data_IF_542619752226
#
_entry.id   IF_542619752226
#
_cell.length_a   1.000
_cell.length_b   1.000
_cell.length_c   1.000
_cell.angle_alpha   90.00
_cell.angle_beta   90.00
_cell.angle_gamma   90.00
#
_symmetry.space_group_name_H-M   'P 1'
#
loop_
_entity.id
_entity.type
_entity.pdbx_description
1 polymer ?
#
# COMPACT_ATOMS: atom_id res chain seq x y z
N UNK A 1 -8.72 -2.92 -5.79
CA UNK A 1 -7.24 -3.44 -6.20
C UNK A 1 -6.45 -4.39 -6.14
N UNK A 2 -6.49 -4.90 -6.66
CA UNK A 2 -6.34 -6.68 -6.60
C UNK A 2 -4.57 -6.47 -6.27
N UNK A 3 -4.17 -7.11 -5.88
CA UNK A 3 -2.53 -7.34 -5.22
C UNK A 3 -1.80 -7.75 -5.96
N UNK A 4 -1.57 -8.07 -7.27
CA UNK A 4 -0.58 -7.91 -8.11
C UNK A 4 0.24 -6.81 -8.60
N UNK A 5 0.96 -6.29 -8.38
CA UNK A 5 1.64 -4.70 -7.94
C UNK A 5 2.82 -4.91 -8.43
N UNK A 6 3.30 -4.84 -9.97
CA UNK A 6 4.52 -4.75 -9.85
C UNK A 6 5.37 -3.56 -9.01
N UNK A 7 6.98 -4.28 -8.66
CA UNK A 7 7.63 -3.68 -8.33
C UNK A 7 7.94 -2.27 -8.58
N UNK A 8 7.71 -1.98 -9.97
CA UNK A 8 8.12 -0.51 -10.88
C UNK A 8 7.04 0.03 -10.07
N UNK A 9 5.27 -0.57 -10.11
CA UNK A 9 4.32 0.34 -9.53
C UNK A 9 4.42 0.54 -8.54
N UNK A 10 4.74 -0.48 -7.37
CA UNK A 10 5.44 -0.05 -6.17
C UNK A 10 6.32 1.23 -6.17
N UNK A 11 7.55 1.28 -6.30
CA UNK A 11 8.69 2.30 -6.39
C UNK A 11 7.50 3.43 -7.16
N UNK A 12 6.84 3.60 -8.30
CA UNK A 12 6.37 4.60 -8.34
C UNK A 12 5.54 5.43 -7.74
N UNK A 13 4.38 4.92 -7.25
CA UNK A 13 3.81 5.20 -5.85
C UNK A 13 4.74 5.81 -4.71
N UNK A 14 5.73 5.19 -4.09
CA UNK A 14 6.22 5.35 -3.28
C UNK A 14 7.07 6.10 -3.14
N UNK A 15 7.77 7.00 -4.28
CA UNK A 15 8.80 7.73 -5.06
C UNK A 15 8.02 9.28 -5.47
N UNK A 16 6.61 9.01 -4.82
CA UNK A 16 5.69 10.17 -5.21
C UNK A 16 5.68 10.53 -6.62
N UNK A 17 5.68 10.05 -7.52
CA UNK A 17 6.26 11.09 -8.98
C UNK A 17 7.52 11.02 -9.44
N UNK A 18 8.64 10.74 -8.67
CA UNK A 18 10.08 11.50 -8.54
C UNK A 18 10.71 10.63 -9.35
N UNK A 19 10.03 8.91 -9.45
CA UNK A 19 10.82 7.62 -10.21
C UNK A 19 10.97 7.80 -11.23
N UNK A 20 10.40 8.73 -12.65
CA UNK A 20 10.45 9.17 -13.71
C UNK A 20 11.98 9.98 -13.29
N UNK A 21 12.45 10.69 -12.50
CA UNK A 21 12.99 11.99 -12.94
C UNK A 21 13.90 11.28 -11.99
N UNK A 22 14.41 10.40 -11.46
CA UNK A 22 15.83 10.01 -10.69
C UNK A 22 16.50 9.18 -11.81
N UNK A 23 18.24 9.48 -11.31
CA UNK A 23 18.70 8.92 -11.96
C UNK A 23 19.10 7.52 -12.01
N UNK A 24 19.30 6.84 -10.75
CA UNK A 24 19.27 5.98 -10.07
C UNK A 24 18.23 5.16 -9.41
N UNK A 25 17.63 4.20 -9.55
CA UNK A 25 16.11 3.74 -9.26
C UNK A 25 16.48 2.07 -8.68
N UNK A 26 17.66 1.39 -8.20
CA UNK A 26 17.76 0.22 -8.57
C UNK A 26 17.86 -0.14 -6.77
N UNK A 27 18.39 1.30 -5.69
CA UNK A 27 17.38 0.91 -4.63
C UNK A 27 16.15 1.05 -4.56
N UNK A 28 15.81 1.66 -5.33
CA UNK A 28 13.86 2.05 -5.01
C UNK A 28 13.16 0.78 -5.41
N UNK A 29 13.48 -0.06 -6.61
CA UNK A 29 13.05 -0.99 -6.93
C UNK A 29 13.29 -2.13 -6.25
N UNK A 30 14.51 -2.04 -5.36
CA UNK A 30 14.96 -3.10 -4.36
C UNK A 30 13.70 -3.17 -3.26
N UNK A 31 13.97 -1.80 -2.45
CA UNK A 31 12.66 -1.59 -1.75
C UNK A 31 11.21 -2.01 -1.98
N UNK A 32 10.93 -1.40 -3.30
CA UNK A 32 9.37 -1.97 -3.61
C UNK A 32 9.21 -3.28 -3.72
N UNK A 33 10.68 -4.31 -4.03
CA UNK A 33 10.07 -5.44 -4.28
C UNK A 33 10.35 -6.06 -2.98
N UNK A 34 11.15 -6.08 -1.98
CA UNK A 34 10.83 -6.50 -0.62
C UNK A 34 9.32 -6.02 0.30
N UNK A 35 9.37 -4.80 0.23
CA UNK A 35 7.61 -4.43 0.30
C UNK A 35 6.33 -5.10 -0.31
N UNK A 36 6.61 -5.91 -1.75
CA UNK A 36 5.77 -6.42 -2.33
C UNK A 36 5.87 -7.98 -1.66
N UNK A 37 7.11 -8.53 -1.81
CA UNK A 37 7.57 -9.99 -1.34
C UNK A 37 6.87 -9.89 0.58
N UNK A 38 7.23 -8.75 1.39
CA UNK A 38 6.52 -8.80 2.68
C UNK A 38 5.10 -8.90 2.45
N UNK A 39 4.17 -8.29 1.63
CA UNK A 39 3.29 -8.29 1.59
C UNK A 39 2.62 -9.73 1.28
N UNK A 40 3.08 -10.34 0.10
CA UNK A 40 2.63 -11.81 -0.68
C UNK A 40 2.57 -12.58 0.72
N UNK A 41 3.87 -12.18 1.53
CA UNK A 41 4.07 -13.86 2.93
C UNK A 41 2.74 -13.29 3.83
N UNK A 42 2.11 -12.28 4.15
CA UNK A 42 1.18 -12.44 4.80
C UNK A 42 -0.37 -12.45 4.08
N UNK A 43 -0.17 -11.71 2.97
CA UNK A 43 -1.65 -11.82 2.29
C UNK A 43 -1.36 -12.37 1.30
N UNK A 44 -2.49 -12.93 0.49
CA UNK A 44 -2.78 -13.49 -1.36
C UNK A 44 -3.87 -12.17 -1.65
N UNK A 45 -4.28 -11.59 -1.11
CA UNK A 45 -5.16 -10.45 -1.39
C UNK A 45 -5.20 -9.21 -0.65
N UNK A 46 -5.83 -8.15 -1.00
CA UNK A 46 -6.24 -7.36 -0.08
C UNK A 46 -7.12 -6.08 -0.97
N UNK A 47 -8.28 -5.77 -0.71
CA UNK A 47 -9.61 -4.91 -1.14
C UNK A 47 -9.53 -4.01 -0.44
N UNK A 48 -9.46 -2.91 -0.70
CA UNK A 48 -10.09 -1.58 0.20
C UNK A 48 -11.49 -1.59 0.31
N UNK A 49 -12.21 -1.51 1.80
CA UNK A 49 -13.65 -1.73 1.76
C UNK A 49 -14.05 -0.52 1.73
N UNK A 50 -13.18 0.20 2.52
CA UNK A 50 -13.59 1.85 2.85
C UNK A 50 -12.74 2.62 3.23
N UNK A 51 -13.38 4.05 2.80
CA UNK A 51 -12.58 5.12 3.17
C UNK A 51 -13.10 6.01 4.38
N UNK A 52 -12.44 5.59 5.58
CA UNK A 52 -13.03 5.68 7.16
C UNK A 52 -12.93 7.31 7.57
N UNK A 53 -11.41 7.72 6.84
CA UNK A 53 -11.11 9.20 7.32
C UNK A 53 -10.38 9.95 6.01
N UNK A 54 -10.95 11.30 5.56
CA UNK A 54 -9.51 11.83 4.73
C UNK A 54 -9.43 13.53 5.81
N UNK A 55 -7.81 13.65 5.56
CA UNK A 55 -7.58 14.65 6.46
C UNK A 55 -6.83 15.40 4.84
N UNK A 56 -6.98 16.56 4.37
CA UNK A 56 -6.69 17.40 3.39
C UNK A 56 -5.06 18.15 3.91
N UNK A 57 -3.98 18.08 3.81
CA UNK A 57 -2.58 18.80 3.82
C UNK A 57 -2.75 19.90 2.93
N UNK A 58 -2.97 19.79 1.78
CA UNK A 58 -3.18 20.88 0.80
C UNK A 58 -4.42 20.35 -0.53
N UNK A 59 -4.49 21.26 -1.58
CA UNK A 59 -5.52 20.81 -2.65
C UNK A 59 -4.67 19.42 -3.56
N UNK A 60 -3.66 19.29 -3.06
CA UNK A 60 -3.34 17.84 -4.12
C UNK A 60 -2.53 16.95 -3.07
N UNK A 61 -2.41 16.56 -1.47
CA UNK A 61 -2.04 16.30 -0.56
C UNK A 61 -3.02 15.61 0.53
N UNK A 62 -3.49 14.83 0.68
CA UNK A 62 -4.37 13.77 1.88
C UNK A 62 -3.80 12.85 2.23
N UNK A 63 -4.05 12.92 3.74
CA UNK A 63 -3.84 11.65 4.49
C UNK A 63 -5.07 10.50 4.86
N UNK A 64 -5.04 9.60 4.08
CA UNK A 64 -6.48 8.59 4.23
C UNK A 64 -6.30 7.74 5.46
N UNK A 65 -7.22 7.93 5.98
CA UNK A 65 -7.68 6.42 7.07
C UNK A 65 -8.36 5.43 6.18
N UNK A 66 -8.05 4.34 5.70
CA UNK A 66 -8.98 3.28 5.18
C UNK A 66 -9.19 1.99 5.96
N UNK A 67 -9.91 1.09 6.14
CA UNK A 67 -10.43 -0.27 6.10
C UNK A 67 -10.13 -1.15 4.45
N UNK A 68 -9.40 -1.81 4.43
CA UNK A 68 -9.06 -3.30 3.65
C UNK A 68 -9.72 -4.56 4.39
N UNK A 69 -10.07 -5.12 3.21
CA UNK A 69 -10.47 -6.69 3.53
C UNK A 69 -9.02 -7.55 3.22
N UNK A 70 -8.60 -8.38 3.56
CA UNK A 70 -6.89 -9.10 3.46
C UNK A 70 -7.50 -10.60 3.45
N UNK A 71 -7.18 -11.56 2.65
CA UNK A 71 -6.93 -12.66 2.55
C UNK A 71 -5.56 -13.36 2.78
N UNK A 72 -5.43 -13.87 4.09
CA UNK A 72 -3.78 -14.11 4.95
C UNK A 72 -3.43 -14.89 3.71
N UNK A 73 -2.09 -15.37 3.68
CA UNK A 73 -1.52 -15.89 2.52
C UNK A 73 -1.72 -17.56 4.09
N UNK A 74 -2.08 -18.90 3.34
CA UNK A 74 -2.69 -19.95 4.13
C UNK A 74 -1.31 -20.65 3.95
N UNK A 75 -0.54 -21.07 5.31
CA UNK A 75 0.86 -21.69 5.63
C UNK A 75 0.57 -22.65 6.34
N UNK A 76 -0.96 -22.93 6.96
CA UNK A 76 -1.70 -24.33 7.86
C UNK A 76 -2.64 -24.58 7.00
N UNK A 77 -2.92 -26.01 8.07
CA UNK A 77 -4.30 -26.25 7.39
C UNK A 77 -5.47 -26.42 7.46
N UNK A 78 -5.53 -24.75 8.10
CA UNK A 78 -6.97 -24.12 8.61
C UNK A 78 -6.96 -22.77 7.86
N UNK A 79 -7.94 -23.07 6.76
CA UNK A 79 -8.26 -21.41 6.28
C UNK A 79 -8.57 -20.25 6.97
N UNK A 80 -7.22 -19.39 7.50
CA UNK A 80 -7.76 -17.83 8.26
C UNK A 80 -9.13 -17.73 7.56
N UNK A 81 -9.99 -17.15 7.59
CA UNK A 81 -10.89 -16.15 7.67
C UNK A 81 -10.23 -14.72 7.17
N UNK A 82 -10.82 -14.21 5.84
CA UNK A 82 -10.94 -12.38 5.67
C UNK A 82 -11.19 -11.40 6.90
N UNK A 83 -10.13 -10.89 7.29
CA UNK A 83 -10.03 -10.01 8.31
C UNK A 83 -10.03 -8.78 7.78
N UNK A 84 -10.64 -7.61 8.40
CA UNK A 84 -10.82 -6.45 8.34
C UNK A 84 -9.24 -5.86 8.80
N UNK A 85 -8.70 -4.84 7.91
CA UNK A 85 -7.18 -4.31 8.63
C UNK A 85 -7.30 -2.76 8.46
N UNK A 86 -7.40 -1.90 9.36
CA UNK A 86 -7.04 -0.44 9.11
C UNK A 86 -5.83 -0.42 8.29
N UNK A 87 -5.64 0.59 7.75
CA UNK A 87 -4.21 1.41 7.44
C UNK A 87 -4.50 2.93 6.91
N UNK A 88 -3.57 3.77 6.90
CA UNK A 88 -3.10 5.22 7.07
C UNK A 88 -2.33 4.97 5.43
N UNK A 89 -3.01 5.72 4.40
CA UNK A 89 -1.69 6.37 3.01
C UNK A 89 -1.64 7.44 3.30
N UNK A 90 -0.63 8.17 2.54
CA UNK A 90 -0.78 8.78 2.06
C UNK A 90 -0.46 9.58 0.53
N UNK A 91 -1.30 10.26 0.29
CA UNK A 91 -1.88 10.36 -1.23
C UNK A 91 -1.47 11.81 -1.69
N UNK A 92 -0.90 11.91 -2.71
CA UNK A 92 -0.28 12.95 -3.70
C UNK A 92 -0.96 12.83 -5.45
N UNK A 93 -1.60 14.02 -5.41
CA UNK A 93 -2.54 13.85 -6.82
C UNK A 93 -1.09 15.22 -7.65
N UNK A 94 -0.79 14.33 -8.50
CA UNK A 94 0.40 14.77 -9.56
C UNK A 94 -0.25 14.42 -10.87
N UNK A 95 0.32 15.47 -12.60
CA UNK A 95 -0.31 14.67 -13.25
C UNK A 95 -1.30 14.04 -13.75
N UNK A 96 -2.79 14.44 -12.93
CA UNK A 96 -4.07 13.78 -13.45
C UNK A 96 -3.75 12.33 -12.57
N UNK A 97 -2.90 11.71 -12.16
CA UNK A 97 -2.75 10.16 -11.02
C UNK A 97 -2.70 10.70 -9.30
N UNK A 98 -3.45 9.72 -9.10
CA UNK A 98 -3.11 9.47 -7.80
C UNK A 98 -2.30 8.92 -6.62
N UNK A 99 -1.41 9.08 -6.78
CA UNK A 99 -0.24 8.79 -6.11
C UNK A 99 -0.70 8.14 -4.58
N UNK A 100 0.33 7.04 -4.30
CA UNK A 100 0.42 6.39 -2.92
C UNK A 100 1.69 6.53 -2.18
N UNK A 101 1.89 7.51 -1.58
CA UNK A 101 3.75 8.18 -1.33
C UNK A 101 3.59 6.93 -0.06
N UNK A 102 3.05 6.94 0.85
CA UNK A 102 3.17 6.00 2.42
C UNK A 102 1.99 5.16 2.03
N UNK A 103 2.18 3.96 3.25
CA UNK A 103 1.32 3.40 3.59
C UNK A 103 1.72 2.28 4.94
N UNK A 104 1.08 2.61 5.43
CA UNK A 104 1.05 1.88 6.86
C UNK A 104 -0.03 1.27 7.73
N UNK A 105 0.11 0.02 7.82
CA UNK A 105 -0.73 -1.19 8.44
C UNK A 105 -0.97 -0.27 9.77
N UNK A 106 -2.31 -0.47 10.49
CA UNK A 106 -3.08 -0.21 11.68
C UNK A 106 -3.49 -1.50 12.04
N UNK A 107 -2.11 -2.80 11.75
CA UNK A 107 -2.49 -4.31 12.34
C UNK A 107 -2.99 -3.93 13.98
N UNK A 108 -4.34 -4.38 14.52
CA UNK A 108 -5.04 -4.44 15.77
C UNK A 108 -4.36 -5.51 16.54
N UNK A 109 -2.84 -5.54 17.31
CA UNK A 109 -2.14 -6.27 17.99
C UNK A 109 -0.47 -6.37 17.66
N UNK A 110 0.74 -5.32 18.40
CA UNK A 110 1.32 -6.22 18.72
C UNK A 110 2.25 -4.71 19.65
N UNK A 111 1.63 -4.66 21.19
CA UNK A 111 2.08 -4.24 22.35
C UNK A 111 1.63 -5.43 23.59
#
# INVERSE_FOLDING_TARGET
MLAIIDAETVARHTLCGLFDAVKERRSDLALASLSSDAFRKQYSSAQVTSIDKMVLASPTQAQVLFTMRVTPESRSSRSQPEADEQAVAQLLSVDNEVLVCSYLPRTAGQY
#
